data_IF_338631879460
#
_entry.id   IF_338631879460
#
_cell.length_a   1.000
_cell.length_b   1.000
_cell.length_c   1.000
_cell.angle_alpha   90.00
_cell.angle_beta   90.00
_cell.angle_gamma   90.00
#
_symmetry.space_group_name_H-M   'P 1'
#
loop_
_entity.id
_entity.type
_entity.pdbx_description
1 polymer ?
#
# COMPACT_ATOMS: atom_id res chain seq x y z
N UNK A 1 20.04 18.76 0.66
CA UNK A 1 19.73 17.54 0.00
C UNK A 1 19.75 16.31 1.62
N UNK A 2 18.75 15.85 0.63
CA UNK A 2 18.76 14.82 2.01
C UNK A 2 19.75 13.83 1.31
N UNK A 3 20.54 13.05 2.57
CA UNK A 3 21.39 11.87 2.48
C UNK A 3 20.76 10.88 2.47
N UNK A 4 20.43 9.88 1.96
CA UNK A 4 19.32 8.58 1.83
C UNK A 4 20.42 7.73 2.71
N UNK A 5 19.88 7.35 3.99
CA UNK A 5 20.95 5.81 4.33
C UNK A 5 20.68 5.18 4.34
N UNK A 6 21.27 4.33 3.43
CA UNK A 6 21.12 2.82 3.07
C UNK A 6 21.24 1.67 4.15
N UNK A 7 20.43 0.75 3.55
CA UNK A 7 20.21 -0.45 4.29
C UNK A 7 21.77 -1.21 4.10
N UNK A 8 22.94 -1.49 4.42
CA UNK A 8 23.94 -1.72 5.24
C UNK A 8 24.09 -3.77 4.93
N UNK A 9 24.66 -4.42 4.22
CA UNK A 9 24.93 -5.81 4.12
C UNK A 9 24.47 -6.44 5.73
N UNK A 10 25.29 -6.26 6.60
CA UNK A 10 24.87 -6.84 7.87
C UNK A 10 23.29 -6.52 8.42
N UNK A 11 22.74 -5.38 8.00
CA UNK A 11 21.46 -5.33 8.56
C UNK A 11 20.49 -6.39 7.14
N UNK A 12 20.59 -6.06 6.36
CA UNK A 12 20.06 -6.68 5.08
C UNK A 12 20.01 -8.68 5.36
N UNK A 13 21.30 -9.08 6.39
CA UNK A 13 21.44 -10.06 6.34
C UNK A 13 20.86 -10.55 7.51
N UNK A 14 20.93 -9.90 8.72
CA UNK A 14 20.06 -9.50 10.27
C UNK A 14 18.95 -9.80 9.47
N UNK A 15 17.97 -9.32 8.59
CA UNK A 15 16.34 -9.35 8.72
C UNK A 15 15.86 -10.73 8.28
N UNK A 16 17.16 -11.01 7.00
CA UNK A 16 16.65 -12.48 6.13
C UNK A 16 16.67 -13.36 7.14
N UNK A 17 17.35 -13.72 7.99
CA UNK A 17 18.39 -14.61 8.30
C UNK A 17 17.21 -14.90 9.45
N UNK A 18 16.65 -13.44 10.48
CA UNK A 18 15.74 -13.34 11.69
C UNK A 18 14.07 -13.84 10.76
N UNK A 19 13.98 -13.22 9.58
CA UNK A 19 12.06 -14.07 9.14
C UNK A 19 12.04 -15.69 8.97
N UNK A 20 14.02 -16.49 8.84
CA UNK A 20 13.76 -17.84 8.55
C UNK A 20 14.08 -18.19 10.07
N UNK A 21 14.63 -18.02 11.23
CA UNK A 21 14.83 -17.98 12.39
C UNK A 21 13.94 -19.34 12.77
N UNK A 22 14.09 -20.56 13.74
CA UNK A 22 13.12 -21.28 14.29
C UNK A 22 12.54 -20.45 15.55
N UNK A 23 13.12 -19.80 16.07
CA UNK A 23 12.97 -18.93 17.39
C UNK A 23 11.92 -17.99 17.06
N UNK A 24 10.50 -18.44 18.02
CA UNK A 24 9.88 -17.16 17.65
C UNK A 24 9.94 -15.39 18.04
N UNK A 25 10.55 -15.64 19.09
CA UNK A 25 11.19 -13.93 19.59
C UNK A 25 12.03 -13.35 18.96
N UNK A 26 12.69 -14.31 18.09
CA UNK A 26 13.70 -13.81 16.83
C UNK A 26 13.00 -13.17 15.78
N UNK A 27 11.70 -14.04 15.72
CA UNK A 27 10.97 -13.59 14.03
C UNK A 27 10.42 -12.12 14.71
N UNK A 28 9.57 -12.18 15.73
CA UNK A 28 9.28 -10.86 15.99
C UNK A 28 9.71 -9.57 16.39
N UNK A 29 11.23 -9.68 16.90
CA UNK A 29 11.93 -8.63 16.86
C UNK A 29 12.41 -8.51 15.39
N UNK A 30 12.47 -8.93 14.34
CA UNK A 30 12.76 -9.16 13.10
C UNK A 30 12.10 -8.18 12.66
N UNK A 31 10.27 -9.02 12.85
CA UNK A 31 8.84 -8.16 12.15
C UNK A 31 8.81 -7.06 12.23
N UNK A 32 9.46 -6.33 14.22
CA UNK A 32 9.16 -5.07 14.10
C UNK A 32 10.21 -4.27 13.94
N UNK A 33 11.42 -4.56 13.80
CA UNK A 33 12.73 -4.16 13.32
C UNK A 33 12.16 -3.60 11.57
N UNK A 34 11.73 -4.43 11.07
CA UNK A 34 11.06 -4.08 9.16
C UNK A 34 9.98 -2.74 9.54
N UNK A 35 9.11 -3.34 10.43
CA UNK A 35 8.30 -2.05 10.80
C UNK A 35 8.88 -0.72 11.16
N UNK A 36 9.68 -0.99 11.77
CA UNK A 36 10.57 0.10 12.58
C UNK A 36 11.04 0.91 11.09
N UNK A 37 11.83 0.19 10.29
CA UNK A 37 12.20 0.98 8.94
C UNK A 37 10.81 1.61 8.30
N UNK A 38 9.73 0.51 7.98
CA UNK A 38 8.60 1.70 7.26
C UNK A 38 8.68 2.86 7.77
N UNK A 39 8.15 3.57 9.22
CA UNK A 39 8.28 4.55 10.07
C UNK A 39 9.38 5.15 10.14
N UNK A 40 10.35 4.92 10.32
CA UNK A 40 11.77 5.77 10.66
C UNK A 40 12.50 6.10 9.59
N UNK A 41 12.47 5.26 8.31
CA UNK A 41 14.02 5.65 7.41
C UNK A 41 13.23 4.85 5.95
N UNK A 42 11.72 5.33 5.57
CA UNK A 42 11.31 4.76 4.12
C UNK A 42 12.12 4.81 2.59
N UNK A 43 13.19 6.15 3.00
CA UNK A 43 13.72 6.09 1.78
C UNK A 43 14.95 5.29 1.53
N UNK A 44 15.35 4.31 2.91
CA UNK A 44 16.37 3.11 2.83
C UNK A 44 15.80 2.04 1.74
N UNK A 45 14.43 1.60 2.40
CA UNK A 45 13.92 0.81 1.86
C UNK A 45 13.38 1.35 0.21
N UNK A 46 12.83 1.94 -0.38
CA UNK A 46 12.48 2.22 -1.56
C UNK A 46 14.02 1.97 -2.36
N UNK A 47 14.76 2.77 -1.71
CA UNK A 47 16.55 2.69 -2.59
C UNK A 47 16.72 1.46 -2.70
N UNK A 48 16.33 0.42 -1.38
CA UNK A 48 17.12 -0.97 -1.68
C UNK A 48 16.04 -1.39 -3.05
N UNK A 49 14.57 -1.42 -3.04
CA UNK A 49 13.94 -1.75 -4.18
C UNK A 49 14.70 -1.62 -5.50
N UNK A 50 14.73 -0.48 -5.65
CA UNK A 50 15.67 0.11 -6.71
C UNK A 50 17.44 -0.41 -6.87
N UNK A 51 17.89 -0.82 -6.26
CA UNK A 51 19.25 -0.98 -6.18
C UNK A 51 19.38 -2.80 -6.22
N UNK A 52 18.21 -2.96 -4.93
CA UNK A 52 18.55 -4.66 -4.68
C UNK A 52 17.12 -5.10 -4.97
N UNK A 53 16.35 -5.52 -6.09
CA UNK A 53 15.37 -5.86 -5.88
C UNK A 53 14.87 -7.42 -4.94
N UNK A 54 15.88 -7.91 -4.95
CA UNK A 54 16.15 -9.39 -4.68
C UNK A 54 16.07 -9.46 -3.02
N UNK A 55 16.56 -8.75 -2.67
CA UNK A 55 16.69 -8.57 -1.16
C UNK A 55 14.92 -8.08 -0.57
N UNK A 56 14.38 -7.20 -1.49
CA UNK A 56 12.86 -7.14 -1.05
C UNK A 56 12.33 -8.14 -1.00
N UNK A 57 12.80 -9.24 -2.40
CA UNK A 57 11.21 -9.73 -2.44
C UNK A 57 11.50 -11.18 -1.68
N UNK A 58 13.23 -11.46 -1.13
CA UNK A 58 13.56 -12.46 -0.17
C UNK A 58 12.97 -11.90 1.00
N UNK A 59 12.47 -10.93 1.50
CA UNK A 59 11.84 -10.29 3.03
C UNK A 59 10.53 -10.48 2.62
N UNK A 60 9.73 -10.27 1.45
CA UNK A 60 8.13 -10.65 1.02
C UNK A 60 8.24 -12.05 1.44
N UNK A 61 8.77 -13.11 0.40
CA UNK A 61 8.32 -14.29 0.84
C UNK A 61 8.56 -14.69 1.79
N UNK A 62 9.76 -13.97 2.86
CA UNK A 62 9.94 -14.45 4.37
C UNK A 62 8.65 -13.83 5.28
N UNK A 63 7.93 -13.14 4.90
CA UNK A 63 6.93 -12.52 5.59
C UNK A 63 5.86 -13.57 4.98
N UNK A 64 5.36 -13.89 3.99
CA UNK A 64 4.57 -14.41 2.97
C UNK A 64 4.51 -16.01 4.25
N UNK A 65 5.82 -16.71 4.10
CA UNK A 65 6.05 -18.06 4.81
C UNK A 65 5.74 -17.88 6.17
N UNK A 66 5.51 -16.60 6.98
CA UNK A 66 5.38 -16.56 8.27
C UNK A 66 3.67 -16.86 8.19
N UNK A 67 2.88 -16.23 7.58
CA UNK A 67 1.80 -15.91 7.36
C UNK A 67 1.09 -17.25 6.82
N UNK A 68 1.49 -18.20 6.32
CA UNK A 68 0.96 -19.14 5.85
C UNK A 68 1.30 -20.68 6.81
N UNK A 69 2.67 -20.56 7.27
CA UNK A 69 3.58 -21.61 7.86
C UNK A 69 3.71 -21.45 9.15
N UNK A 70 3.54 -20.17 10.21
CA UNK A 70 4.04 -20.81 11.44
C UNK A 70 2.60 -21.29 12.06
N UNK A 71 3.25 -21.61 13.35
CA UNK A 71 1.92 -22.20 14.41
C UNK A 71 1.79 -21.05 15.08
N UNK A 72 2.20 -20.24 15.88
CA UNK A 72 1.77 -19.31 16.74
C UNK A 72 0.96 -18.07 15.28
N UNK A 73 -0.50 -17.51 15.97
CA UNK A 73 -1.12 -16.63 15.21
C UNK A 73 -0.72 -15.38 15.55
N UNK A 74 0.37 -15.12 16.86
CA UNK A 74 0.56 -13.67 16.77
C UNK A 74 1.64 -13.49 16.01
N UNK A 75 2.18 -14.46 15.47
CA UNK A 75 3.52 -14.09 14.06
C UNK A 75 2.92 -14.01 13.31
N UNK A 76 1.95 -14.64 12.72
CA UNK A 76 1.12 -14.62 11.51
C UNK A 76 0.99 -13.31 11.24
N UNK A 77 -0.33 -13.06 12.52
CA UNK A 77 -1.12 -11.52 12.10
C UNK A 77 0.25 -10.27 12.26
N UNK A 78 1.32 -10.55 12.96
CA UNK A 78 2.35 -9.73 12.60
C UNK A 78 3.25 -9.44 11.76
N UNK A 79 3.09 -10.69 11.04
CA UNK A 79 4.23 -10.43 9.66
C UNK A 79 2.56 -10.43 8.55
N UNK A 80 1.55 -9.95 8.55
CA UNK A 80 0.56 -9.51 8.25
C UNK A 80 0.47 -8.65 7.92
N UNK A 81 0.63 -7.85 8.87
CA UNK A 81 0.49 -6.11 9.35
C UNK A 81 1.48 -5.63 8.59
N UNK A 82 2.91 -6.38 9.18
CA UNK A 82 4.59 -6.00 8.55
C UNK A 82 4.58 -5.74 7.45
N UNK A 83 3.96 -6.78 6.16
CA UNK A 83 3.62 -7.16 4.77
C UNK A 83 3.04 -5.93 4.39
N UNK A 84 1.79 -5.61 4.75
CA UNK A 84 1.25 -4.54 4.22
C UNK A 84 1.84 -2.99 4.29
N UNK A 85 2.47 -2.93 5.66
CA UNK A 85 3.51 -1.69 5.74
C UNK A 85 4.45 -1.55 4.57
N UNK A 86 4.95 -2.92 4.67
CA UNK A 86 6.02 -2.84 3.23
C UNK A 86 5.83 -2.45 2.46
N UNK A 87 4.71 -3.01 2.19
CA UNK A 87 4.30 -2.86 0.73
C UNK A 87 4.33 -1.38 0.21
N UNK A 88 3.03 -0.85 1.21
CA UNK A 88 2.87 1.21 1.53
C UNK A 88 4.35 1.59 1.35
N UNK A 89 5.26 1.58 1.89
CA UNK A 89 6.35 2.12 2.17
C UNK A 89 6.89 1.53 0.56
N UNK A 90 7.26 0.77 -0.17
CA UNK A 90 7.82 0.54 -1.23
C UNK A 90 7.34 1.06 -2.87
N UNK A 91 5.56 1.75 -2.35
CA UNK A 91 5.29 2.91 -3.22
C UNK A 91 4.59 1.78 -4.14
N UNK A 92 4.45 0.58 -3.74
CA UNK A 92 3.02 -0.04 -4.32
C UNK A 92 1.84 1.06 -4.05
N UNK A 93 1.91 1.86 -4.72
CA UNK A 93 0.93 2.68 -4.32
C UNK A 93 -0.50 2.65 -4.72
N UNK A 94 -0.95 1.25 -4.87
CA UNK A 94 -1.86 0.99 -4.69
C UNK A 94 -2.69 -0.27 -3.29
N UNK A 95 -2.47 -0.32 -2.14
CA UNK A 95 -3.41 -1.31 -1.59
C UNK A 95 -4.89 -0.83 -1.74
N UNK A 96 -5.49 -1.08 -3.12
CA UNK A 96 -6.68 -1.53 -3.69
C UNK A 96 -6.45 -2.81 -3.65
N UNK A 97 -7.44 -3.37 -2.57
CA UNK A 97 -7.52 -5.39 -2.95
C UNK A 97 -7.39 -5.50 -4.69
N UNK A 98 -6.40 -6.36 -5.12
CA UNK A 98 -5.78 -6.81 -6.19
C UNK A 98 -7.01 -7.71 -6.69
N UNK A 99 -7.88 -7.21 -7.63
CA UNK A 99 -8.79 -7.79 -8.37
C UNK A 99 -8.00 -8.85 -9.23
N UNK A 100 -8.85 -9.93 -9.25
CA UNK A 100 -8.48 -10.92 -10.05
C UNK A 100 -9.91 -11.34 -10.88
N UNK A 101 -9.20 -11.79 -12.13
CA UNK A 101 -9.77 -12.54 -13.26
C UNK A 101 -10.52 -13.62 -12.55
N UNK A 102 -12.06 -13.98 -12.55
CA UNK A 102 -12.68 -15.39 -12.10
C UNK A 102 -12.38 -16.32 -13.11
N UNK A 103 -11.93 -15.64 -14.19
CA UNK A 103 -11.58 -16.87 -15.44
C UNK A 103 -10.45 -17.35 -15.26
N UNK A 104 -9.08 -16.65 -15.32
CA UNK A 104 -7.52 -17.21 -15.62
C UNK A 104 -7.01 -16.67 -14.40
N UNK A 105 -7.68 -15.76 -13.10
CA UNK A 105 -6.81 -15.53 -12.09
C UNK A 105 -5.90 -14.55 -12.49
N UNK A 106 -5.80 -13.80 -13.49
CA UNK A 106 -4.87 -12.85 -14.07
C UNK A 106 -5.29 -11.75 -12.97
N UNK A 107 -4.52 -11.13 -13.10
CA UNK A 107 -4.75 -9.87 -11.99
C UNK A 107 -5.02 -8.54 -13.36
N UNK A 108 -6.28 -7.87 -12.78
CA UNK A 108 -6.79 -7.07 -13.43
C UNK A 108 -7.26 -5.27 -12.61
N UNK A 109 -7.73 -4.41 -13.41
CA UNK A 109 -8.35 -3.20 -13.00
C UNK A 109 -9.74 -3.39 -13.01
N UNK A 110 -10.60 -2.79 -12.20
CA UNK A 110 -12.13 -2.10 -12.47
C UNK A 110 -12.20 -1.29 -13.57
N UNK A 111 -10.91 -0.91 -14.30
CA UNK A 111 -11.45 0.00 -15.07
C UNK A 111 -11.35 -0.44 -16.72
N UNK A 112 -10.96 -2.13 -16.42
CA UNK A 112 -11.31 -2.47 -17.83
C UNK A 112 -12.28 -3.45 -18.08
N UNK A 113 -12.68 -2.99 -19.63
CA UNK A 113 -13.85 -4.01 -19.80
C UNK A 113 -13.80 -5.42 -19.73
N UNK A 114 -12.40 -5.75 -20.43
CA UNK A 114 -12.55 -7.36 -20.66
C UNK A 114 -11.19 -7.53 -20.25
N UNK A 115 -10.91 -8.96 -19.78
CA UNK A 115 -9.49 -9.20 -19.07
C UNK A 115 -8.66 -9.70 -20.11
N UNK A 116 -7.13 -8.96 -20.08
CA UNK A 116 -6.23 -8.58 -20.73
C UNK A 116 -5.35 -9.85 -20.71
N UNK A 117 -6.07 -11.06 -20.41
CA UNK A 117 -5.32 -12.41 -20.85
C UNK A 117 -6.28 -13.53 -21.21
N UNK A 118 -6.84 -13.06 -21.07
CA UNK A 118 -8.18 -14.29 -21.34
C UNK A 118 -9.71 -13.41 -22.15
N UNK A 119 -10.04 -12.70 -22.28
CA UNK A 119 -10.82 -11.83 -22.97
C UNK A 119 -12.19 -11.97 -22.10
N UNK A 120 -12.03 -12.72 -20.74
CA UNK A 120 -13.23 -12.50 -20.39
C UNK A 120 -13.70 -11.31 -19.93
N UNK A 121 -15.42 -10.76 -19.97
CA UNK A 121 -15.94 -9.98 -19.71
C UNK A 121 -16.11 -8.97 -18.23
N UNK A 122 -15.08 -8.68 -17.87
CA UNK A 122 -15.08 -7.87 -16.66
C UNK A 122 -16.10 -7.09 -15.78
N UNK A 123 -17.34 -6.44 -16.28
CA UNK A 123 -18.17 -5.52 -16.29
C UNK A 123 -19.26 -6.92 -15.71
N UNK A 124 -19.48 -8.04 -15.96
CA UNK A 124 -20.53 -8.97 -15.72
C UNK A 124 -19.81 -9.79 -14.49
N UNK A 125 -18.86 -9.50 -13.81
CA UNK A 125 -18.47 -10.01 -13.22
C UNK A 125 -18.28 -9.18 -11.68
N UNK A 126 -19.09 -9.77 -10.14
CA UNK A 126 -18.99 -9.51 -8.96
C UNK A 126 -17.32 -9.12 -8.36
N UNK A 127 -17.61 -8.25 -7.61
CA UNK A 127 -16.03 -8.36 -6.60
C UNK A 127 -16.58 -7.95 -5.52
N UNK A 128 -15.95 -7.66 -4.69
CA UNK A 128 -16.60 -7.98 -2.84
C UNK A 128 -16.26 -6.52 -2.68
N UNK A 129 -15.25 -5.81 -2.96
CA UNK A 129 -14.60 -4.81 -2.62
C UNK A 129 -14.66 -3.29 -3.67
N UNK A 130 -15.51 -3.98 -4.42
CA UNK A 130 -16.17 -2.63 -5.42
C UNK A 130 -17.14 -2.09 -5.03
N UNK A 131 -17.47 -0.68 -5.83
CA UNK A 131 -18.84 0.02 -5.56
C UNK A 131 -19.06 0.70 -7.25
N UNK A 132 -20.24 0.32 -7.03
CA UNK A 132 -20.85 0.69 -9.02
C UNK A 132 -20.89 2.37 -8.80
N UNK A 133 -20.23 2.73 -9.98
CA UNK A 133 -20.78 4.30 -10.04
C UNK A 133 -22.22 4.56 -10.30
N UNK A 134 -22.79 5.54 -9.50
CA UNK A 134 -24.06 6.16 -9.77
C UNK A 134 -24.47 6.37 -11.35
N UNK A 135 -23.91 6.79 -12.21
CA UNK A 135 -23.90 7.40 -13.43
C UNK A 135 -24.13 6.54 -14.14
N UNK A 136 -22.60 5.07 -14.51
CA UNK A 136 -22.98 4.22 -15.41
C UNK A 136 -22.47 2.82 -14.93
N UNK A 137 -23.44 2.86 -13.71
CA UNK A 137 -23.36 1.74 -13.30
C UNK A 137 -22.09 0.57 -13.13
N UNK A 138 -20.94 0.53 -13.39
CA UNK A 138 -19.80 0.09 -13.65
C UNK A 138 -19.05 -0.01 -12.36
N UNK A 139 -18.43 -0.95 -12.26
CA UNK A 139 -17.47 -1.07 -10.95
C UNK A 139 -16.13 -0.16 -11.19
N UNK A 140 -16.30 0.23 -9.88
CA UNK A 140 -15.50 1.71 -9.52
C UNK A 140 -15.05 1.03 -7.93
N UNK A 141 -13.79 1.67 -7.41
CA UNK A 141 -13.09 2.02 -5.56
C UNK A 141 -13.44 2.80 -5.49
N UNK A 142 -13.32 3.25 -4.46
CA UNK A 142 -13.15 4.01 -3.27
C UNK A 142 -12.27 4.98 -3.32
N UNK A 143 -11.00 5.30 -4.04
CA UNK A 143 -10.00 5.81 -3.80
C UNK A 143 -10.17 6.80 -5.54
N UNK A 144 -11.31 6.22 -6.53
CA UNK A 144 -11.12 7.03 -7.78
C UNK A 144 -11.73 8.33 -7.16
N UNK A 145 -11.52 9.16 -7.85
CA UNK A 145 -11.79 10.50 -7.77
C UNK A 145 -12.99 10.69 -9.09
N UNK A 146 -12.93 9.93 -10.06
CA UNK A 146 -13.78 10.53 -10.83
C UNK A 146 -13.26 9.02 -11.48
N UNK A 147 -14.75 8.46 -12.07
CA UNK A 147 -15.30 6.97 -12.73
C UNK A 147 -14.39 6.69 -14.28
N UNK A 148 -13.52 6.34 -14.41
CA UNK A 148 -12.45 5.90 -15.28
C UNK A 148 -13.48 5.83 -16.57
N UNK A 149 -14.65 4.99 -16.41
CA UNK A 149 -15.83 4.57 -17.67
C UNK A 149 -16.53 5.84 -18.24
N UNK A 150 -16.89 6.91 -17.43
CA UNK A 150 -17.29 7.56 -17.86
C UNK A 150 -17.22 9.26 -17.66
N UNK A 151 -16.21 9.44 -16.36
CA UNK A 151 -15.83 10.92 -16.22
C UNK A 151 -16.34 11.16 -14.83
N UNK A 152 -17.77 10.50 -14.44
CA UNK A 152 -17.97 10.87 -13.47
C UNK A 152 -17.43 10.96 -12.57
N UNK A 153 -17.60 12.12 -11.29
CA UNK A 153 -16.99 12.62 -10.18
C UNK A 153 -17.31 11.67 -8.87
N UNK A 154 -16.95 10.83 -8.23
CA UNK A 154 -16.67 9.80 -7.60
C UNK A 154 -17.04 10.36 -5.69
N UNK A 155 -16.25 11.76 -6.05
CA UNK A 155 -15.31 12.26 -4.47
C UNK A 155 -15.77 13.37 -4.10
N UNK A 156 -16.56 14.10 -3.65
CA UNK A 156 -17.21 15.39 -3.38
C UNK A 156 -16.15 15.99 -2.57
N UNK A 157 -15.48 17.39 -2.64
CA UNK A 157 -14.98 18.01 -2.60
C UNK A 157 -14.29 18.00 -1.06
N UNK A 158 -15.45 17.76 -0.29
CA UNK A 158 -15.19 18.12 1.68
C UNK A 158 -14.31 16.78 1.79
N UNK A 159 -14.47 15.81 0.77
CA UNK A 159 -13.85 14.37 1.15
C UNK A 159 -12.56 14.10 0.48
N UNK A 160 -11.94 14.82 -0.09
CA UNK A 160 -10.37 14.99 -0.91
C UNK A 160 -9.84 14.75 0.15
N UNK A 161 -8.55 14.13 -0.07
CA UNK A 161 -7.67 14.29 1.13
C UNK A 161 -6.13 15.76 0.94
N UNK A 162 -6.32 16.45 1.99
CA UNK A 162 -5.88 17.37 1.24
C UNK A 162 -4.10 17.49 1.71
N UNK A 163 -3.09 18.04 1.18
CA UNK A 163 -1.85 17.88 2.03
C UNK A 163 -1.22 18.94 1.85
N UNK A 164 -0.53 19.40 2.96
CA UNK A 164 -0.22 20.88 3.30
C UNK A 164 0.39 21.15 2.34
N UNK A 165 0.45 22.58 2.03
CA UNK A 165 1.52 22.95 1.21
C UNK A 165 3.16 23.14 1.27
N UNK A 166 3.34 23.38 2.77
CA UNK A 166 4.69 23.34 3.76
C UNK A 166 5.20 22.11 4.24
N UNK A 167 4.24 21.41 4.86
CA UNK A 167 4.35 19.95 5.38
C UNK A 167 4.64 18.98 4.49
N UNK A 168 3.48 19.50 3.78
CA UNK A 168 3.36 18.23 2.73
C UNK A 168 2.32 16.79 3.11
N UNK A 169 2.16 16.61 4.46
CA UNK A 169 1.77 15.84 5.39
C UNK A 169 0.08 16.25 5.13
N UNK A 170 -0.89 15.07 5.31
CA UNK A 170 -2.08 14.84 5.12
C UNK A 170 -3.18 15.45 5.77
N UNK A 171 -4.12 16.51 5.57
CA UNK A 171 -4.81 17.21 6.57
C UNK A 171 -6.02 17.58 5.67
N UNK A 172 -7.35 17.56 6.50
CA UNK A 172 -8.30 17.77 6.92
C UNK A 172 -9.13 18.78 5.92
N UNK A 173 -9.61 18.80 5.43
CA UNK A 173 -10.49 19.87 3.96
C UNK A 173 -11.22 21.43 4.77
N UNK A 174 -11.61 20.82 6.28
CA UNK A 174 -12.32 21.66 6.94
C UNK A 174 -11.33 22.29 8.07
N UNK A 175 -10.20 21.81 7.74
CA UNK A 175 -9.35 22.50 8.95
C UNK A 175 -8.73 24.06 8.36
N UNK A 176 -8.35 24.75 9.36
CA UNK A 176 -8.03 26.24 8.65
C UNK A 176 -6.45 26.47 9.04
N UNK A 177 -5.94 25.49 9.77
CA UNK A 177 -4.55 25.36 10.08
C UNK A 177 -4.06 24.27 10.08
N UNK A 178 -2.91 24.02 9.72
CA UNK A 178 -2.29 22.70 10.11
C UNK A 178 -1.49 22.26 11.16
N UNK A 179 -2.33 21.24 12.08
CA UNK A 179 -2.06 21.54 13.21
C UNK A 179 -0.43 20.79 13.26
N UNK A 180 0.10 20.22 12.64
CA UNK A 180 1.94 20.03 11.92
C UNK A 180 2.73 20.86 12.20
N UNK A 181 2.18 21.89 11.44
CA UNK A 181 2.80 22.76 11.04
C UNK A 181 2.74 24.27 11.71
N UNK A 182 1.69 24.65 12.25
CA UNK A 182 0.61 25.82 11.70
C UNK A 182 0.67 26.65 10.46
N UNK A 183 0.98 25.74 9.42
CA UNK A 183 0.65 26.61 8.22
C UNK A 183 -1.09 26.83 7.52
N UNK A 184 -1.02 27.43 7.38
CA UNK A 184 -2.60 27.93 7.26
C UNK A 184 -3.14 27.65 6.09
N UNK A 185 -4.10 26.82 5.99
CA UNK A 185 -4.70 25.79 4.89
C UNK A 185 -5.79 26.24 4.06
N UNK A 186 -6.22 27.43 4.44
CA UNK A 186 -7.55 27.65 3.60
C UNK A 186 -7.06 29.29 3.85
N UNK A 187 -6.85 30.11 2.39
CA UNK A 187 -7.24 31.75 2.22
C UNK A 187 -9.11 30.49 1.56
N UNK A 188 -9.56 31.66 2.07
CA UNK A 188 -11.01 32.04 1.66
C UNK A 188 -11.18 32.37 0.65
N UNK A 189 -11.34 31.85 -0.79
CA UNK A 189 -11.52 32.34 -2.01
C UNK A 189 -12.71 33.03 -2.09
N UNK A 190 -12.95 33.99 -2.04
CA UNK A 190 -14.31 34.62 -2.39
C UNK A 190 -15.02 34.23 -3.27
#
# INVERSE_FOLDING_TARGET
MVTVIPINEEERASIINGLKSSVPATKLITLKKIVDLTILRPESLQYMEMTDKQSIQRIISGLERIMEYDVDEVLKREATITLEKLKITLGSKFVETLNYCKNCNAVIDLGWENCANCGSNLIEMNFEESKDCPNCKKHTTENWNNCAHCGFKLIEERDRIIKCSNCKREVDSSWMMCPYCGTRLKSLKK
#
